data_IF_413582553189
#
_entry.id   IF_413582553189
#
_cell.length_a   1.000
_cell.length_b   1.000
_cell.length_c   1.000
_cell.angle_alpha   90.00
_cell.angle_beta   90.00
_cell.angle_gamma   90.00
#
_symmetry.space_group_name_H-M   'P 1'
#
loop_
_entity.id
_entity.type
_entity.pdbx_description
1 polymer ?
#
# COMPACT_ATOMS: atom_id res chain seq x y z
N UNK A 1 -26.04 17.59 14.66
CA UNK A 1 -24.95 17.30 12.71
C UNK A 1 -23.89 16.58 13.00
N UNK A 2 -23.71 15.38 12.98
CA UNK A 2 -22.67 14.62 12.92
C UNK A 2 -22.32 14.57 11.35
N UNK A 3 -21.67 15.32 10.65
CA UNK A 3 -21.42 15.30 8.90
C UNK A 3 -20.88 13.55 9.40
N UNK A 4 -20.95 13.05 8.74
CA UNK A 4 -20.00 12.17 8.42
C UNK A 4 -19.17 12.74 7.34
N UNK A 5 -18.06 12.74 7.47
CA UNK A 5 -16.88 13.19 6.79
C UNK A 5 -16.54 11.63 5.85
N UNK A 6 -17.24 10.97 5.52
CA UNK A 6 -16.97 10.12 4.45
C UNK A 6 -16.20 10.73 3.12
N UNK A 7 -14.82 11.10 3.61
CA UNK A 7 -13.83 11.27 2.59
C UNK A 7 -14.57 9.99 1.02
N UNK A 8 -14.51 10.61 0.34
CA UNK A 8 -14.81 10.23 -1.16
C UNK A 8 -14.02 8.97 -1.28
N UNK A 9 -14.18 8.10 -1.50
CA UNK A 9 -13.47 6.84 -2.38
C UNK A 9 -13.63 6.24 -3.49
N UNK A 10 -13.20 6.03 -4.26
CA UNK A 10 -13.18 5.94 -5.05
C UNK A 10 -13.38 4.21 -5.28
N UNK A 11 -14.08 3.38 -6.59
CA UNK A 11 -13.30 1.77 -6.35
C UNK A 11 -12.62 1.52 -6.07
N UNK A 12 -12.15 0.00 -5.44
CA UNK A 12 -10.70 -0.69 -4.39
C UNK A 12 -9.85 -0.92 -5.55
N UNK A 13 -10.39 -1.59 -7.00
CA UNK A 13 -9.06 -1.41 -8.05
C UNK A 13 -8.73 -0.17 -8.76
N UNK A 14 -9.69 0.94 -8.53
CA UNK A 14 -9.10 2.18 -9.03
C UNK A 14 -8.03 3.04 -8.20
N UNK A 15 -8.50 2.70 -6.29
CA UNK A 15 -7.30 3.44 -5.62
C UNK A 15 -6.55 2.69 -5.13
N UNK A 16 -6.50 1.25 -5.31
CA UNK A 16 -4.73 0.22 -5.51
C UNK A 16 -4.19 0.78 -6.73
N UNK A 17 -4.74 1.04 -7.77
CA UNK A 17 -3.82 1.37 -8.97
C UNK A 17 -2.71 2.77 -8.70
N UNK A 18 -3.39 3.79 -7.89
CA UNK A 18 -3.25 4.86 -7.13
C UNK A 18 -2.34 4.45 -6.43
N UNK A 19 -2.41 4.34 -5.12
CA UNK A 19 -1.58 3.77 -3.95
C UNK A 19 -0.40 2.98 -4.23
N UNK A 20 -0.76 1.82 -5.27
CA UNK A 20 0.79 0.89 -5.27
C UNK A 20 1.42 1.11 -6.77
N UNK A 21 2.68 1.30 -6.20
CA UNK A 21 3.90 2.06 -7.23
C UNK A 21 4.42 0.87 -7.84
N UNK A 22 4.53 0.70 -9.05
CA UNK A 22 5.47 -0.50 -10.07
C UNK A 22 6.79 0.22 -9.88
N UNK A 23 7.26 -1.08 -9.54
CA UNK A 23 9.23 -0.72 -9.41
C UNK A 23 9.47 -0.47 -10.56
N UNK A 24 10.14 0.39 -11.00
CA UNK A 24 10.98 0.48 -12.02
C UNK A 24 12.81 -0.05 -11.89
N UNK A 25 12.83 -1.10 -12.96
CA UNK A 25 14.37 -1.91 -13.03
C UNK A 25 15.13 -1.20 -13.04
N UNK A 26 15.40 0.05 -14.21
CA UNK A 26 16.69 0.66 -13.82
C UNK A 26 15.96 2.20 -13.87
N UNK A 27 15.62 2.77 -12.74
CA UNK A 27 15.28 4.05 -12.52
C UNK A 27 16.14 4.89 -12.89
N UNK A 28 17.40 5.23 -12.57
CA UNK A 28 18.51 6.13 -13.73
C UNK A 28 18.10 6.36 -15.17
N UNK A 29 17.11 4.62 -15.72
CA UNK A 29 17.28 4.71 -17.27
C UNK A 29 18.26 3.59 -17.80
N UNK A 30 17.62 3.37 -19.35
CA UNK A 30 18.25 2.04 -19.78
C UNK A 30 20.16 2.24 -19.56
N UNK A 31 20.47 1.04 -19.75
CA UNK A 31 22.30 1.01 -19.70
C UNK A 31 23.00 2.30 -20.51
N UNK A 32 23.63 3.36 -20.20
CA UNK A 32 24.12 4.63 -20.74
C UNK A 32 23.43 4.77 -21.15
N UNK A 33 22.49 5.52 -19.97
CA UNK A 33 21.25 6.50 -20.59
C UNK A 33 22.28 7.85 -19.48
N UNK A 34 22.52 9.19 -20.09
CA UNK A 34 23.12 10.36 -19.67
C UNK A 34 22.29 10.64 -17.95
N UNK A 35 20.92 10.33 -18.18
CA UNK A 35 20.44 10.78 -16.74
C UNK A 35 20.77 10.43 -15.34
N UNK A 36 20.79 11.20 -14.43
CA UNK A 36 21.22 11.08 -12.83
C UNK A 36 22.49 10.57 -12.97
N UNK A 37 23.88 11.13 -13.83
CA UNK A 37 24.91 10.66 -13.83
C UNK A 37 25.40 11.00 -12.28
N UNK A 38 25.28 12.11 -11.91
CA UNK A 38 26.05 13.11 -10.75
C UNK A 38 24.90 13.34 -9.18
N UNK A 39 23.54 12.60 -9.89
CA UNK A 39 22.37 12.63 -8.84
C UNK A 39 22.20 11.32 -7.98
N UNK A 40 22.23 11.18 -6.53
CA UNK A 40 21.53 10.22 -6.26
C UNK A 40 19.83 9.52 -6.68
N UNK A 41 19.83 8.00 -7.13
CA UNK A 41 19.43 7.19 -7.29
C UNK A 41 17.98 7.45 -6.33
N UNK A 42 16.30 8.31 -6.82
CA UNK A 42 15.28 8.55 -6.28
C UNK A 42 14.02 7.25 -7.02
N UNK A 43 13.67 6.67 -5.77
CA UNK A 43 12.70 5.72 -6.03
C UNK A 43 11.19 6.15 -6.99
N UNK A 44 10.93 8.07 -6.72
CA UNK A 44 9.65 8.33 -7.15
C UNK A 44 9.91 9.74 -7.65
N UNK A 45 9.89 10.44 -8.86
CA UNK A 45 9.86 11.93 -9.53
C UNK A 45 8.95 12.76 -9.46
N UNK A 46 8.22 12.48 -9.04
CA UNK A 46 6.94 12.75 -8.57
C UNK A 46 6.47 12.95 -6.50
N UNK A 47 6.36 13.88 -5.94
CA UNK A 47 6.17 13.69 -4.55
C UNK A 47 5.20 12.17 -4.20
N UNK A 48 5.48 11.80 -2.82
CA UNK A 48 4.50 10.74 -2.71
C UNK A 48 3.14 11.32 -1.65
N UNK A 49 2.27 10.39 -2.23
CA UNK A 49 0.65 11.20 -1.72
C UNK A 49 0.17 9.79 -0.96
N UNK A 50 -0.55 10.49 -0.08
CA UNK A 50 -1.26 9.23 1.34
C UNK A 50 -1.53 8.29 0.75
N UNK A 51 -1.12 7.12 1.36
CA UNK A 51 -1.41 5.48 1.10
C UNK A 51 -0.62 4.25 0.49
N UNK A 52 0.02 5.64 -0.61
CA UNK A 52 1.68 5.50 -1.79
C UNK A 52 2.60 4.25 -1.00
N UNK A 53 2.35 3.32 -2.15
CA UNK A 53 3.62 2.12 -1.57
C UNK A 53 4.21 1.10 -2.72
N UNK A 54 5.21 0.62 -2.37
CA UNK A 54 5.81 -0.38 -3.58
C UNK A 54 5.13 -1.66 -2.94
N UNK A 55 4.98 -2.32 -4.38
CA UNK A 55 5.02 -4.35 -3.74
C UNK A 55 5.67 -4.89 -2.71
N UNK A 56 5.10 -4.90 -1.69
CA UNK A 56 5.94 -6.20 -1.32
C UNK A 56 5.99 -7.38 -1.16
N UNK A 57 7.12 -8.42 -1.55
CA UNK A 57 6.29 -9.96 -1.81
C UNK A 57 6.06 -10.80 -0.78
N UNK A 58 6.21 -9.85 0.54
CA UNK A 58 6.14 -11.05 1.90
C UNK A 58 4.90 -10.32 2.50
N UNK A 59 4.21 -9.16 2.26
CA UNK A 59 2.45 -8.72 2.73
C UNK A 59 1.76 -9.24 1.73
N UNK A 60 0.06 -9.59 3.09
CA UNK A 60 -0.45 -10.08 2.61
C UNK A 60 -1.64 -9.91 1.29
N UNK A 61 -1.73 -10.46 0.32
CA UNK A 61 -2.58 -10.66 -1.18
C UNK A 61 -4.00 -9.16 -0.55
N UNK A 62 -4.64 -8.90 0.62
CA UNK A 62 -5.35 -8.96 1.15
C UNK A 62 -5.66 -8.58 2.27
N UNK A 63 -4.71 -7.38 2.82
CA UNK A 63 -4.93 -7.23 4.19
C UNK A 63 -6.16 -7.32 4.89
N UNK A 64 -7.25 -6.26 4.65
CA UNK A 64 -8.38 -6.41 5.05
C UNK A 64 -9.12 -7.99 5.69
N UNK A 65 -8.99 -8.37 4.51
CA UNK A 65 -8.89 -10.00 5.65
C UNK A 65 -8.22 -10.99 6.58
N UNK A 66 -6.91 -10.46 6.63
CA UNK A 66 -5.80 -10.76 7.24
C UNK A 66 -5.52 -9.74 9.04
N UNK A 67 -6.47 -8.68 8.72
CA UNK A 67 -6.71 -8.10 9.93
C UNK A 67 -7.32 -8.44 11.16
N UNK A 68 -6.47 -8.50 12.15
CA UNK A 68 -6.88 -8.91 13.43
C UNK A 68 -6.44 -10.70 13.61
N UNK A 69 -5.87 -11.47 12.33
CA UNK A 69 -5.22 -12.99 12.63
C UNK A 69 -4.32 -13.36 12.94
N UNK A 70 -3.91 -13.53 13.85
CA UNK A 70 -2.28 -13.82 14.44
C UNK A 70 -2.34 -15.03 13.73
N UNK A 71 -0.39 -15.18 13.47
CA UNK A 71 0.02 -16.52 12.47
C UNK A 71 -0.01 -17.59 14.22
N UNK A 72 -0.74 -18.23 13.66
CA UNK A 72 -0.82 -19.49 14.67
C UNK A 72 0.43 -20.56 14.65
N UNK A 73 1.73 -19.89 14.63
CA UNK A 73 2.72 -20.63 14.39
C UNK A 73 3.71 -20.48 15.80
N UNK A 74 4.66 -21.12 16.57
CA UNK A 74 5.37 -21.20 17.39
C UNK A 74 6.58 -19.95 17.12
N UNK A 75 6.56 -18.49 18.11
CA UNK A 75 7.23 -17.64 17.31
C UNK A 75 7.58 -16.94 16.39
N UNK A 76 6.20 -17.19 15.84
CA UNK A 76 6.23 -16.45 14.80
C UNK A 76 6.08 -14.89 15.26
N UNK A 77 6.24 -13.52 14.71
CA UNK A 77 6.44 -12.29 14.69
C UNK A 77 5.17 -11.71 14.45
N UNK A 78 4.72 -10.78 15.31
CA UNK A 78 3.50 -9.93 15.33
C UNK A 78 3.39 -9.53 14.16
N UNK A 79 1.79 -9.68 13.69
CA UNK A 79 1.54 -9.37 12.35
C UNK A 79 1.32 -8.06 12.65
N UNK A 80 1.90 -7.07 11.60
CA UNK A 80 1.68 -5.70 11.66
C UNK A 80 0.55 -4.85 10.70
N UNK A 81 -0.41 -5.16 11.83
CA UNK A 81 -1.91 -4.60 11.92
C UNK A 81 -2.07 -3.46 12.50
N UNK A 82 -2.91 -2.58 11.84
CA UNK A 82 -3.66 -1.29 12.02
C UNK A 82 -4.71 -1.53 13.40
N UNK A 83 -3.94 -0.73 14.61
CA UNK A 83 -4.89 -1.02 15.92
C UNK A 83 -6.02 0.25 15.97
N UNK A 84 -5.99 1.19 14.87
CA UNK A 84 -7.20 1.94 15.04
C UNK A 84 -8.62 1.51 13.63
N UNK A 85 -7.93 0.74 12.98
CA UNK A 85 -8.74 0.50 11.51
C UNK A 85 -8.77 -1.45 10.94
N UNK A 86 -10.17 -1.73 11.43
CA UNK A 86 -10.27 -3.14 11.02
C UNK A 86 -10.36 -3.15 9.11
N UNK A 87 -10.26 -2.53 8.66
CA UNK A 87 -10.15 -2.64 6.78
C UNK A 87 -9.98 -1.30 6.88
N UNK A 88 -8.70 -1.33 5.38
CA UNK A 88 -9.00 -0.31 4.22
C UNK A 88 -10.17 0.60 4.04
N UNK A 89 -10.06 1.58 3.76
CA UNK A 89 -11.09 2.42 3.11
C UNK A 89 -12.33 2.56 2.31
N UNK A 90 -11.37 1.98 1.20
CA UNK A 90 -11.33 1.01 -0.65
C UNK A 90 -12.19 0.00 -0.04
N UNK A 91 -12.08 -1.21 1.08
CA UNK A 91 -12.95 -2.58 1.30
C UNK A 91 -14.49 -2.03 2.45
N UNK A 92 -14.66 -1.18 3.07
CA UNK A 92 -15.51 -1.00 4.00
C UNK A 92 -16.96 -1.53 3.32
N UNK A 93 -17.21 -1.11 2.49
CA UNK A 93 -18.57 -2.18 1.82
C UNK A 93 -18.79 -3.65 1.55
N UNK A 94 -17.23 -4.60 2.39
CA UNK A 94 -17.20 -5.90 1.99
C UNK A 94 -17.18 -6.33 4.12
N UNK A 95 -18.14 -6.92 4.47
CA UNK A 95 -18.42 -7.32 5.40
C UNK A 95 -16.74 -7.90 6.26
N UNK A 96 -16.37 -7.30 7.14
CA UNK A 96 -14.74 -7.95 7.97
C UNK A 96 -15.13 -9.10 8.17
N UNK A 97 -14.25 -10.03 8.19
CA UNK A 97 -13.58 -11.49 8.72
C UNK A 97 -14.43 -11.46 10.33
N UNK A 98 -15.52 -12.55 9.83
CA UNK A 98 -16.08 -12.52 11.43
C UNK A 98 -15.43 -13.82 12.25
#
# INVERSE_FOLDING_TARGET
MFFNDEEYTDFSNVEKMRHFLTVEQTPEGPYGAPRGKDEPVENKSTPWEEGQQFYTPSTYENRSLHQGMPRRFPGAHPINDDKEKDQEREYQDIPPNT
#
